data_IF_864800623589
#
_entry.id   IF_864800623589
#
_cell.length_a   1.000
_cell.length_b   1.000
_cell.length_c   1.000
_cell.angle_alpha   90.00
_cell.angle_beta   90.00
_cell.angle_gamma   90.00
#
_symmetry.space_group_name_H-M   'P 1'
#
loop_
_entity.id
_entity.type
_entity.pdbx_description
1 polymer ?
#
# COMPACT_ATOMS: atom_id res chain seq x y z
N UNK A 1 0.45 -17.22 11.98
CA UNK A 1 0.54 -15.78 11.15
C UNK A 1 1.62 -15.70 10.10
N UNK A 2 1.17 -16.03 9.16
CA UNK A 2 1.88 -16.55 7.54
C UNK A 2 2.41 -14.67 7.40
N UNK A 3 4.14 -14.84 7.02
CA UNK A 3 4.23 -13.27 6.36
C UNK A 3 3.38 -13.25 4.82
N UNK A 4 3.26 -11.67 4.50
CA UNK A 4 2.80 -11.12 3.39
C UNK A 4 3.88 -11.07 2.53
N UNK A 5 3.94 -11.59 1.48
CA UNK A 5 5.11 -11.76 0.11
C UNK A 5 4.23 -11.98 -1.06
N UNK A 6 2.81 -11.94 -1.09
CA UNK A 6 2.73 -11.70 -2.29
C UNK A 6 2.02 -10.17 -2.93
N UNK A 7 1.51 -9.43 -1.66
CA UNK A 7 0.90 -8.09 -1.97
C UNK A 7 1.86 -7.23 -2.28
N UNK A 8 3.03 -7.45 -2.28
CA UNK A 8 3.75 -5.93 -3.04
C UNK A 8 4.07 -6.78 -3.96
N UNK A 9 4.71 -7.50 -4.37
CA UNK A 9 4.59 -7.70 -6.17
C UNK A 9 3.54 -7.98 -6.96
N UNK A 10 2.51 -7.93 -6.03
CA UNK A 10 1.18 -7.53 -7.16
C UNK A 10 1.02 -5.89 -7.09
N UNK A 11 1.23 -5.35 -6.40
CA UNK A 11 1.21 -3.70 -6.60
C UNK A 11 2.00 -2.97 -7.38
N UNK A 12 3.57 -3.61 -7.33
CA UNK A 12 4.76 -3.54 -8.02
C UNK A 12 4.28 -3.94 -9.95
N UNK A 13 3.62 -5.24 -10.28
CA UNK A 13 3.49 -5.58 -10.91
C UNK A 13 2.41 -4.43 -11.55
N UNK A 14 1.08 -4.38 -10.92
CA UNK A 14 -0.37 -3.33 -11.02
C UNK A 14 0.40 -1.99 -11.25
N UNK A 15 1.30 -1.35 -10.81
CA UNK A 15 1.94 -0.15 -11.01
C UNK A 15 2.35 -0.29 -12.32
N UNK A 16 3.76 -1.50 -12.76
CA UNK A 16 3.86 -1.18 -14.02
C UNK A 16 3.00 -1.64 -15.18
N UNK A 17 2.31 -2.18 -15.15
CA UNK A 17 1.04 -2.36 -16.44
C UNK A 17 0.21 -1.13 -16.11
N UNK A 18 0.21 -0.07 -15.54
CA UNK A 18 -1.11 0.87 -15.11
C UNK A 18 -2.58 0.17 -15.22
N UNK A 19 -2.76 -0.95 -13.96
CA UNK A 19 -3.77 -1.65 -13.85
C UNK A 19 -4.20 -1.39 -12.47
N UNK A 20 -5.49 -0.76 -12.35
CA UNK A 20 -6.13 -0.54 -11.10
C UNK A 20 -6.19 -1.50 -9.83
N UNK A 21 -6.01 -1.58 -8.75
CA UNK A 21 -6.27 -2.17 -7.85
C UNK A 21 -6.76 -1.76 -6.45
N UNK A 22 -6.91 -2.79 -5.43
CA UNK A 22 -7.64 -2.79 -4.31
C UNK A 22 -7.31 -3.78 -3.34
N UNK A 23 -6.26 -3.48 -2.37
CA UNK A 23 -5.51 -4.56 -1.15
C UNK A 23 -5.77 -4.01 0.07
N UNK A 24 -5.69 -5.22 0.56
CA UNK A 24 -5.72 -5.25 2.25
C UNK A 24 -4.81 -6.24 2.79
N UNK A 25 -3.61 -5.23 3.11
CA UNK A 25 -2.46 -6.28 3.75
C UNK A 25 -2.59 -6.47 4.64
N UNK A 26 -2.22 -7.79 5.46
CA UNK A 26 -2.23 -8.36 6.57
C UNK A 26 -1.28 -8.64 7.42
N UNK A 27 0.02 -9.08 7.16
CA UNK A 27 0.89 -9.05 8.30
C UNK A 27 2.78 -8.30 7.16
N UNK A 28 3.16 -7.45 8.27
CA UNK A 28 4.29 -7.27 7.71
C UNK A 28 5.66 -8.68 7.73
N UNK A 29 6.19 -7.82 6.66
CA UNK A 29 7.24 -9.37 6.79
C UNK A 29 9.04 -8.57 7.22
N UNK A 30 9.25 -8.78 8.12
CA UNK A 30 10.57 -8.46 8.94
C UNK A 30 11.65 -8.29 7.82
N UNK A 31 11.64 -9.46 6.56
CA UNK A 31 13.00 -9.41 5.78
C UNK A 31 12.14 -8.00 4.71
N UNK A 32 11.48 -7.47 4.57
CA UNK A 32 11.18 -6.37 4.15
C UNK A 32 12.20 -5.05 4.74
N UNK A 33 12.61 -4.21 3.53
CA UNK A 33 13.13 -3.04 3.46
C UNK A 33 12.30 -1.74 2.80
N UNK A 34 12.23 -0.33 3.36
CA UNK A 34 12.12 0.70 3.21
C UNK A 34 13.55 0.69 1.71
N UNK A 35 12.73 1.68 1.06
CA UNK A 35 14.19 2.32 0.30
C UNK A 35 15.03 2.51 0.45
N UNK A 36 14.96 3.54 2.16
CA UNK A 36 16.36 4.01 2.51
C UNK A 36 16.96 2.89 3.62
N UNK A 37 16.22 1.37 3.31
CA UNK A 37 17.26 0.14 4.04
C UNK A 37 16.87 0.04 5.24
N UNK A 38 15.37 0.73 5.91
CA UNK A 38 15.30 0.66 7.00
C UNK A 38 13.79 -0.86 7.29
N UNK A 39 14.01 -1.82 8.74
CA UNK A 39 13.03 -2.89 8.31
C UNK A 39 11.91 -2.29 8.51
N UNK A 40 10.67 -3.07 7.78
CA UNK A 40 9.21 -2.82 7.61
C UNK A 40 8.78 -4.04 8.51
N UNK A 41 8.89 -3.37 10.00
CA UNK A 41 8.41 -4.65 11.33
C UNK A 41 6.99 -4.09 11.83
N UNK A 42 6.18 -3.24 11.35
CA UNK A 42 4.97 -3.01 11.78
C UNK A 42 4.12 -3.00 10.68
N UNK A 43 2.63 -3.21 11.23
CA UNK A 43 1.74 -2.87 9.74
C UNK A 43 1.75 -1.81 9.55
N UNK A 44 1.53 -0.46 10.21
CA UNK A 44 1.67 0.91 9.97
C UNK A 44 2.37 1.04 8.95
N UNK A 45 3.88 0.50 9.14
CA UNK A 45 4.94 0.47 8.35
C UNK A 45 5.01 0.52 7.19
N UNK A 46 4.62 -0.94 7.09
CA UNK A 46 3.96 -1.61 6.06
C UNK A 46 3.12 -0.95 4.93
N UNK A 47 1.77 -0.58 5.32
CA UNK A 47 0.80 0.02 4.91
C UNK A 47 1.91 1.57 4.12
N UNK A 48 2.44 2.48 4.88
CA UNK A 48 3.84 3.54 4.84
C UNK A 48 4.10 3.29 3.58
N UNK A 49 5.00 2.10 3.40
CA UNK A 49 5.87 1.60 2.62
C UNK A 49 5.21 1.15 1.52
N UNK A 50 4.14 0.27 1.44
CA UNK A 50 3.24 0.15 -0.07
C UNK A 50 2.97 1.58 -0.20
N UNK A 51 2.32 2.65 -0.08
CA UNK A 51 1.73 3.59 -0.59
C UNK A 51 3.02 4.38 -0.70
N UNK A 52 4.01 4.62 -0.05
CA UNK A 52 4.99 5.23 -0.96
C UNK A 52 5.59 4.53 -2.26
N UNK A 53 5.04 3.70 -3.12
CA UNK A 53 5.35 3.17 -4.05
C UNK A 53 4.98 3.85 -5.01
N UNK A 54 3.56 4.80 -5.15
CA UNK A 54 3.55 5.83 -6.00
C UNK A 54 1.99 6.84 -5.27
N UNK A 55 2.66 7.90 -5.86
CA UNK A 55 2.17 9.33 -5.19
C UNK A 55 0.26 9.16 -4.93
N UNK A 56 0.15 8.56 -5.57
CA UNK A 56 -1.92 8.23 -6.57
C UNK A 56 -2.15 6.92 -5.34
N UNK A 57 -1.62 6.44 -4.82
CA UNK A 57 -1.73 5.47 -4.29
C UNK A 57 -2.25 5.99 -3.00
N UNK A 58 -3.90 5.71 -2.56
CA UNK A 58 -4.89 5.92 -1.48
C UNK A 58 -5.24 5.21 -0.76
N UNK A 59 -5.27 5.69 0.67
CA UNK A 59 -5.44 4.89 1.97
C UNK A 59 -6.91 4.96 2.01
N UNK A 60 -7.38 4.43 2.59
CA UNK A 60 -9.26 4.45 2.96
C UNK A 60 -8.96 3.13 4.25
N UNK A 61 -9.98 3.44 5.50
CA UNK A 61 -10.35 2.75 6.35
C UNK A 61 -12.06 2.29 6.26
N UNK A 62 -12.02 0.96 6.14
CA UNK A 62 -13.48 0.61 5.92
C UNK A 62 -13.92 -0.16 7.37
N UNK A 63 -15.14 1.05 7.73
CA UNK A 63 -15.91 1.14 8.96
C UNK A 63 -16.67 -0.04 9.39
N UNK A 64 -16.79 -0.72 8.80
CA UNK A 64 -17.54 -1.85 8.47
C UNK A 64 -16.67 -3.04 8.76
N UNK A 65 -15.44 -3.14 8.78
CA UNK A 65 -15.35 -4.22 8.99
C UNK A 65 -13.95 -4.34 10.34
N UNK A 66 -13.80 -5.38 11.15
CA UNK A 66 -13.13 -5.30 12.07
C UNK A 66 -11.75 -6.35 11.93
N UNK A 67 -10.49 -5.70 12.52
CA UNK A 67 -9.40 -6.30 12.58
C UNK A 67 -8.27 -5.19 11.24
N UNK A 68 -7.73 -5.71 10.63
CA UNK A 68 -6.97 -5.64 9.54
C UNK A 68 -7.93 -4.70 8.45
N UNK A 69 -8.00 -2.97 8.44
CA UNK A 69 -9.43 -2.58 7.50
C UNK A 69 -8.79 -1.43 6.91
N UNK A 70 -7.93 -1.48 6.62
CA UNK A 70 -7.19 -0.17 5.94
C UNK A 70 -6.98 -0.93 4.37
N UNK A 71 -7.42 -0.05 3.28
CA UNK A 71 -7.50 -0.64 1.64
C UNK A 71 -6.99 0.58 1.41
N UNK A 72 -5.26 0.04 0.70
CA UNK A 72 -4.90 0.81 -0.03
C UNK A 72 -5.57 0.59 -1.62
N UNK A 73 -5.44 1.34 -2.25
CA UNK A 73 -6.19 1.82 -3.57
C UNK A 73 -5.44 2.46 -4.56
N UNK A 74 -5.47 2.77 -5.84
CA UNK A 74 -4.72 2.65 -7.13
C UNK A 74 -5.70 2.32 -7.96
N UNK A 75 -5.72 3.69 -9.06
CA UNK A 75 -6.86 4.04 -10.37
C UNK A 75 -6.36 5.09 -10.86
N UNK A 76 -5.35 4.45 -12.31
CA UNK A 76 -4.73 5.38 -13.28
C UNK A 76 -6.05 6.06 -13.95
N UNK A 77 -7.47 6.28 -13.59
CA UNK A 77 -8.30 6.99 -14.42
C UNK A 77 -8.88 7.88 -13.45
N UNK A 78 -8.82 7.93 -12.25
CA UNK A 78 -8.47 8.17 -11.32
C UNK A 78 -7.31 10.40 -11.21
N UNK A 79 -7.99 10.92 -11.48
CA UNK A 79 -6.70 11.93 -11.95
C UNK A 79 -6.01 12.27 -10.19
N UNK A 80 -5.20 12.16 -10.06
CA UNK A 80 -4.54 12.99 -9.06
C UNK A 80 -4.24 14.20 -8.97
N UNK A 81 -4.94 14.47 -7.94
CA UNK A 81 -4.95 16.59 -7.89
C UNK A 81 -3.93 16.63 -6.53
N UNK A 82 -2.75 16.98 -6.96
CA UNK A 82 -1.63 17.34 -5.64
C UNK A 82 -2.49 18.43 -4.73
N UNK A 83 -2.38 18.10 -3.57
CA UNK A 83 -2.64 18.87 -2.68
C UNK A 83 -2.58 20.35 -2.74
N UNK A 84 -3.08 21.39 -3.33
CA UNK A 84 -2.75 23.06 -3.36
C UNK A 84 -1.77 23.04 -2.60
N UNK A 85 -1.45 23.98 -2.25
CA UNK A 85 0.42 24.36 -1.59
C UNK A 85 -0.75 25.93 -1.37
N UNK A 86 -0.88 25.80 0.11
CA UNK A 86 -1.46 27.10 0.58
C UNK A 86 -0.46 28.16 0.56
#
# INVERSE_FOLDING_TARGET
MHPDEATEPIVDAALADGKPFAILPCCANPHRRTAVGLPVISYEQYLDYLQAKHPAIRRARLAKFEGRNVVLWYDPLVPYCEPCEE
#
